data_IF_776347450197
#
_entry.id   IF_776347450197
#
_cell.length_a   1.000
_cell.length_b   1.000
_cell.length_c   1.000
_cell.angle_alpha   90.00
_cell.angle_beta   90.00
_cell.angle_gamma   90.00
#
_symmetry.space_group_name_H-M   'P 1'
#
loop_
_entity.id
_entity.type
_entity.pdbx_description
1 polymer ?
#
# COMPACT_ATOMS: atom_id res chain seq x y z
N UNK A 1 -28.21 2.93 -2.89
CA UNK A 1 -27.45 3.75 -3.56
C UNK A 1 -26.17 3.23 -4.28
N UNK A 2 -26.42 3.42 -5.33
CA UNK A 2 -25.46 2.55 -7.01
C UNK A 2 -24.19 3.41 -6.52
N UNK A 3 -23.81 4.33 -5.60
CA UNK A 3 -22.71 5.48 -5.92
C UNK A 3 -21.32 4.59 -5.42
N UNK A 4 -21.60 3.86 -3.95
CA UNK A 4 -20.27 3.37 -3.63
C UNK A 4 -19.65 2.55 -3.96
N UNK A 5 -20.57 1.41 -4.80
CA UNK A 5 -19.68 0.23 -5.88
C UNK A 5 -18.94 0.62 -7.01
N UNK A 6 -19.62 1.72 -7.62
CA UNK A 6 -18.75 2.44 -9.13
C UNK A 6 -17.63 3.09 -8.75
N UNK A 7 -17.54 3.36 -7.59
CA UNK A 7 -16.22 4.04 -6.65
C UNK A 7 -14.96 3.31 -6.59
N UNK A 8 -14.94 1.84 -6.66
CA UNK A 8 -13.86 0.73 -7.03
C UNK A 8 -13.17 0.48 -8.21
N UNK A 9 -13.92 0.97 -9.41
CA UNK A 9 -13.75 -0.04 -10.04
C UNK A 9 -13.08 0.95 -11.31
N UNK A 10 -13.50 2.53 -11.42
CA UNK A 10 -13.14 2.85 -12.73
C UNK A 10 -11.59 3.66 -12.97
N UNK A 11 -10.98 3.98 -11.41
CA UNK A 11 -10.07 4.56 -11.33
C UNK A 11 -8.60 3.72 -11.51
N UNK A 12 -9.09 2.19 -11.44
CA UNK A 12 -8.02 1.33 -11.48
C UNK A 12 -8.21 -0.23 -12.13
N UNK A 13 -9.32 0.15 -13.47
CA UNK A 13 -8.93 -1.19 -14.15
C UNK A 13 -7.95 -1.16 -14.48
N UNK A 14 -7.05 -2.20 -14.70
CA UNK A 14 -5.96 -2.47 -14.87
C UNK A 14 -6.18 -3.65 -15.99
N UNK A 15 -6.99 -3.59 -16.34
CA UNK A 15 -7.35 -4.32 -17.70
C UNK A 15 -6.79 -3.93 -19.72
N UNK A 16 -6.06 -4.13 -20.28
CA UNK A 16 -6.14 -3.22 -21.04
C UNK A 16 -5.29 -2.32 -21.18
N UNK A 17 -4.15 -1.85 -20.35
CA UNK A 17 -3.07 -0.99 -20.05
C UNK A 17 -1.63 -2.05 -19.98
N UNK A 18 -0.64 -1.11 -20.22
CA UNK A 18 0.79 -1.80 -20.34
C UNK A 18 1.05 -1.44 -18.43
N UNK A 19 1.11 -2.38 -18.06
CA UNK A 19 1.28 -2.08 -16.22
C UNK A 19 2.21 -2.23 -15.55
N UNK A 20 2.67 -1.15 -15.25
CA UNK A 20 4.11 -0.98 -14.47
C UNK A 20 3.53 -0.79 -13.21
N UNK A 21 4.07 -1.33 -12.39
CA UNK A 21 4.24 -1.76 -11.31
C UNK A 21 5.77 -1.18 -10.50
N UNK A 22 5.41 -0.69 -8.95
CA UNK A 22 6.94 -0.75 -8.51
C UNK A 22 6.73 -1.05 -6.85
N UNK A 23 7.74 -1.58 -6.16
CA UNK A 23 7.78 -1.95 -5.02
C UNK A 23 8.47 -1.09 -4.36
N UNK A 24 7.41 -0.21 -3.20
CA UNK A 24 8.45 0.75 -2.52
C UNK A 24 8.89 0.24 -0.87
N UNK A 25 10.14 -0.95 -1.15
CA UNK A 25 9.94 -1.38 0.30
C UNK A 25 10.17 -0.97 1.18
N UNK A 26 10.05 -1.05 2.52
CA UNK A 26 10.10 -0.46 3.46
C UNK A 26 10.24 1.18 3.45
N UNK A 27 9.10 1.77 2.60
CA UNK A 27 8.87 3.02 2.47
C UNK A 27 7.83 3.74 4.09
N UNK A 28 8.00 4.49 4.67
CA UNK A 28 7.06 5.24 5.40
C UNK A 28 5.68 5.27 4.40
N UNK A 29 4.71 5.42 5.53
CA UNK A 29 3.28 5.58 4.33
C UNK A 29 3.08 6.86 3.90
N UNK A 30 3.43 8.45 4.93
CA UNK A 30 3.73 9.84 4.35
C UNK A 30 4.63 9.43 2.87
N UNK A 31 5.41 9.01 2.60
CA UNK A 31 6.56 9.08 1.44
C UNK A 31 6.23 8.27 0.81
N UNK A 32 5.22 7.49 0.61
CA UNK A 32 4.57 6.63 -0.39
C UNK A 32 3.50 7.92 -0.64
N UNK A 33 2.77 8.08 0.05
CA UNK A 33 1.66 9.06 -0.38
C UNK A 33 2.23 10.11 -1.02
N UNK A 34 3.50 10.91 -0.73
CA UNK A 34 4.23 12.29 -1.25
C UNK A 34 4.64 11.33 -3.04
N UNK A 35 5.55 10.34 -2.62
CA UNK A 35 5.89 9.58 -4.44
C UNK A 35 4.71 9.45 -5.27
N UNK A 36 3.47 8.97 -4.82
CA UNK A 36 2.18 9.09 -5.52
C UNK A 36 1.88 10.22 -6.42
N UNK A 37 1.93 11.50 -5.43
CA UNK A 37 1.23 12.54 -6.04
C UNK A 37 2.49 13.37 -6.84
N UNK A 38 3.82 12.67 -6.72
CA UNK A 38 5.24 13.38 -7.04
C UNK A 38 5.44 12.78 -7.79
N UNK A 39 5.52 11.50 -8.29
CA UNK A 39 6.57 11.14 -9.21
C UNK A 39 5.69 9.89 -9.93
N UNK A 40 5.10 8.98 -9.31
CA UNK A 40 4.80 7.76 -9.48
C UNK A 40 3.03 7.90 -10.62
N UNK A 41 2.43 9.08 -10.44
CA UNK A 41 1.17 9.59 -11.11
C UNK A 41 2.21 10.26 -12.86
N UNK A 42 3.28 10.72 -12.87
CA UNK A 42 3.22 11.49 -13.54
C UNK A 42 4.26 10.74 -14.96
N UNK A 43 4.98 9.59 -14.05
CA UNK A 43 5.50 8.59 -14.94
C UNK A 43 4.62 7.37 -15.42
N UNK A 44 3.37 7.59 -14.81
CA UNK A 44 2.42 6.61 -15.42
C UNK A 44 2.20 5.08 -14.82
N UNK A 45 2.80 4.58 -13.40
CA UNK A 45 2.75 4.06 -12.80
C UNK A 45 1.72 3.74 -12.22
N UNK A 46 1.18 2.23 -12.35
CA UNK A 46 -0.35 1.89 -12.50
C UNK A 46 -0.26 1.82 -10.91
N UNK A 47 0.28 0.73 -10.41
CA UNK A 47 0.20 0.32 -8.58
C UNK A 47 1.57 0.85 -7.81
N UNK A 48 1.26 1.08 -6.86
CA UNK A 48 2.87 0.96 -5.61
C UNK A 48 1.85 -0.36 -4.88
N UNK A 49 3.70 -1.53 -4.89
CA UNK A 49 3.48 -2.27 -3.19
C UNK A 49 3.70 -1.98 -2.55
N UNK A 50 3.13 -1.97 -1.48
CA UNK A 50 3.83 -2.07 -0.26
C UNK A 50 4.36 -3.36 0.56
N UNK A 51 5.36 -2.44 1.48
CA UNK A 51 5.49 -4.01 2.49
C UNK A 51 4.40 -4.00 3.81
N UNK A 52 3.76 -5.39 4.30
CA UNK A 52 3.33 -5.57 5.50
C UNK A 52 2.93 -4.50 6.14
N UNK A 53 1.69 -4.10 6.15
CA UNK A 53 0.89 -2.79 7.04
C UNK A 53 0.37 -3.28 8.51
N UNK A 54 0.25 -4.68 8.92
CA UNK A 54 -0.65 -4.75 9.99
C UNK A 54 0.99 -4.97 11.44
N UNK A 55 0.90 -5.46 12.65
CA UNK A 55 1.25 -5.19 13.60
C UNK A 55 2.33 -6.87 13.26
N UNK A 56 3.82 -6.37 13.42
CA UNK A 56 5.11 -6.93 13.55
C UNK A 56 5.85 -7.22 14.59
N UNK A 57 6.44 -8.16 14.78
CA UNK A 57 7.73 -8.50 15.94
C UNK A 57 8.46 -7.27 15.84
N UNK A 58 8.78 -6.61 16.64
CA UNK A 58 9.38 -5.57 17.21
C UNK A 58 11.19 -5.98 16.64
N UNK A 59 12.23 -5.31 16.45
CA UNK A 59 13.46 -5.52 15.85
C UNK A 59 13.57 -4.90 15.13
N UNK A 60 15.37 -5.18 14.35
CA UNK A 60 16.00 -4.80 13.42
C UNK A 60 16.12 -5.79 12.15
N UNK A 61 15.80 -4.99 10.87
CA UNK A 61 15.95 -5.63 9.70
C UNK A 61 14.49 -6.02 9.04
N UNK A 62 14.80 -6.03 7.62
CA UNK A 62 13.14 -5.49 6.92
C UNK A 62 12.01 -7.26 7.20
N UNK A 63 12.97 -8.22 7.19
CA UNK A 63 12.49 -9.69 7.64
C UNK A 63 11.07 -9.52 8.54
N UNK A 64 11.53 -8.79 9.87
CA UNK A 64 10.30 -8.81 11.07
C UNK A 64 8.93 -8.49 10.24
N UNK A 65 8.80 -7.70 9.28
CA UNK A 65 7.20 -7.57 8.86
C UNK A 65 6.61 -8.82 8.47
N UNK A 66 7.52 -9.98 8.10
CA UNK A 66 6.94 -11.17 7.63
C UNK A 66 6.58 -11.91 9.07
N UNK A 67 7.03 -11.59 10.29
CA UNK A 67 6.63 -11.91 11.37
C UNK A 67 5.12 -11.37 11.86
N UNK A 68 3.61 -11.52 11.83
CA UNK A 68 3.04 -10.95 12.34
C UNK A 68 2.12 -11.35 13.21
N UNK A 69 2.18 -10.07 14.57
CA UNK A 69 1.49 -10.22 15.28
C UNK A 69 0.22 -10.58 15.57
N UNK A 70 -0.34 -9.53 14.73
CA UNK A 70 -1.93 -8.74 14.53
C UNK A 70 -2.10 -8.57 13.22
N UNK A 71 -3.56 -8.39 13.06
CA UNK A 71 -4.21 -7.71 11.52
C UNK A 71 -3.98 -6.02 12.20
N UNK A 72 -4.21 -5.82 13.39
CA UNK A 72 -3.82 -4.39 13.54
C UNK A 72 -2.75 -3.94 12.49
N UNK A 73 -3.64 -2.21 11.90
CA UNK A 73 -2.78 -1.68 10.76
C UNK A 73 -2.12 -0.87 11.76
N UNK A 74 -0.58 -1.47 12.16
CA UNK A 74 0.10 -0.51 12.80
C UNK A 74 1.22 -1.09 12.61
N UNK A 75 2.57 -0.62 11.96
CA UNK A 75 3.48 -1.16 11.31
C UNK A 75 4.49 -0.36 11.18
N UNK A 76 5.74 -0.51 11.33
CA UNK A 76 7.26 0.04 11.20
C UNK A 76 6.81 1.35 10.27
N UNK A 77 6.20 1.17 9.33
CA UNK A 77 5.68 2.53 8.14
C UNK A 77 4.95 3.36 8.79
N UNK A 78 4.14 3.15 9.51
CA UNK A 78 3.68 4.40 10.16
C UNK A 78 1.95 3.47 10.89
N UNK A 79 1.37 4.56 11.36
CA UNK A 79 0.01 4.01 11.97
C UNK A 79 -1.00 3.68 11.13
N UNK A 80 -2.27 3.26 11.27
CA UNK A 80 -3.49 3.15 10.39
C UNK A 80 -3.95 4.47 9.85
N UNK A 81 -4.37 5.60 10.69
CA UNK A 81 -4.09 6.86 9.54
C UNK A 81 -3.65 6.84 8.67
N UNK A 82 -2.38 6.79 9.31
CA UNK A 82 -0.77 7.31 8.07
C UNK A 82 -1.34 6.33 6.67
N UNK A 83 -1.82 4.75 6.78
CA UNK A 83 -1.90 4.11 5.67
C UNK A 83 -3.10 4.66 5.14
N UNK A 84 -3.95 4.86 6.04
CA UNK A 84 -5.55 5.47 5.44
C UNK A 84 -5.46 6.71 4.48
N UNK A 85 -4.48 7.74 4.64
CA UNK A 85 -4.28 8.88 4.46
C UNK A 85 -3.71 8.35 2.96
N UNK A 86 -2.25 7.92 2.98
CA UNK A 86 -1.82 7.34 1.69
C UNK A 86 -2.36 6.72 0.71
N UNK A 87 -3.44 5.80 1.34
CA UNK A 87 -3.98 5.08 0.24
C UNK A 87 -5.05 6.06 -0.88
N UNK A 88 -5.70 7.25 0.29
CA UNK A 88 -6.55 7.86 -0.26
C UNK A 88 -5.76 8.81 -1.29
N UNK A 89 -4.25 9.43 -0.96
CA UNK A 89 -3.97 10.20 -1.71
C UNK A 89 -3.00 9.56 -3.32
N UNK A 90 -2.54 8.09 -2.98
CA UNK A 90 -2.50 7.75 -4.19
C UNK A 90 -3.66 7.46 -4.96
N UNK A 91 -4.70 6.84 -4.59
CA UNK A 91 -6.11 6.58 -5.75
C UNK A 91 -6.48 8.09 -6.19
N UNK A 92 -6.59 9.28 -5.58
CA UNK A 92 -6.37 10.62 -5.93
C UNK A 92 -5.56 10.57 -7.44
N UNK A 93 -4.78 10.47 -6.86
CA UNK A 93 -3.86 10.64 -8.20
C UNK A 93 -3.03 9.49 -9.06
N UNK A 94 -4.43 8.69 -8.93
CA UNK A 94 -4.56 7.33 -10.19
C UNK A 94 -3.34 6.19 -9.91
N UNK A 95 -3.15 6.37 -8.73
CA UNK A 95 -1.92 5.20 -8.34
C UNK A 95 -2.65 4.16 -7.63
N UNK A 96 -2.98 2.76 -7.85
CA UNK A 96 -3.44 2.04 -6.87
C UNK A 96 -2.23 1.08 -6.23
N UNK A 97 -2.64 0.90 -4.82
CA UNK A 97 -1.85 0.50 -3.43
C UNK A 97 -2.59 -1.24 -3.59
N UNK A 98 -1.08 -1.88 -3.71
CA UNK A 98 -1.36 -2.97 -3.79
C UNK A 98 -0.40 -3.66 -1.96
N UNK A 99 -1.35 -4.17 -1.55
CA UNK A 99 -0.80 -4.34 0.11
C UNK A 99 0.25 -5.80 -0.58
N UNK A 100 1.04 -6.27 0.02
CA UNK A 100 2.21 -7.39 0.41
C UNK A 100 1.04 -8.17 1.61
N UNK A 101 0.36 -9.39 1.17
CA UNK A 101 -0.37 -10.14 2.52
C UNK A 101 0.17 -11.10 2.58
N UNK A 102 0.86 -11.64 4.24
CA UNK A 102 1.01 -12.79 4.95
C UNK A 102 0.44 -13.34 5.19
N UNK A 103 -0.62 -14.66 4.80
CA UNK A 103 -1.70 -15.26 4.86
C UNK A 103 -1.44 -16.86 5.45
N UNK A 104 -0.34 -17.13 5.38
CA UNK A 104 0.75 -18.37 5.91
C UNK A 104 0.89 -18.97 7.06
N UNK A 105 1.40 -18.07 8.02
CA UNK A 105 1.82 -17.89 9.13
C UNK A 105 1.47 -16.79 10.19
N UNK A 106 2.16 -17.16 11.40
CA UNK A 106 2.08 -15.60 12.38
C UNK A 106 3.36 -15.90 12.61
N UNK A 107 3.90 -14.88 13.84
CA UNK A 107 4.95 -14.50 14.16
C UNK A 107 5.46 -15.92 15.28
N UNK A 108 6.23 -16.73 15.03
CA UNK A 108 7.16 -17.35 15.86
C UNK A 108 7.46 -17.15 17.87
#
# INVERSE_FOLDING_TARGET
DSTSAELWSHKCEMWGQNLVTVSLFEWPWKDVGNECEGILSKAGVTAVEVSPPWEHVQGDGWAVRYQPVSHELVSRSGSRDDFIDMVSRCRKAGVAVMVDVVLNHMAA
#
